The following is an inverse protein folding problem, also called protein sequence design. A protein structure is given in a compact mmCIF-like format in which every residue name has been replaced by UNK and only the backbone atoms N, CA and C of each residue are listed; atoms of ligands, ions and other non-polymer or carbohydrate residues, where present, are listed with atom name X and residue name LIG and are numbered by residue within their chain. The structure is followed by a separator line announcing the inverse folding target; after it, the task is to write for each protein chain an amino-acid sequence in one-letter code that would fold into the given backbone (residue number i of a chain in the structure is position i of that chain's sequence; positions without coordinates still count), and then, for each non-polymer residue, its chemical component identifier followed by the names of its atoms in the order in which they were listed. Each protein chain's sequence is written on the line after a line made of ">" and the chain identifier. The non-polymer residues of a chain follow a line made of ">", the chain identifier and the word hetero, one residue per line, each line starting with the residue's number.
data_IF_628090477068
#
_entry.id   IF_628090477068
#
_cell.length_a   1.000
_cell.length_b   1.000
_cell.length_c   1.000
_cell.angle_alpha   90.00
_cell.angle_beta   90.00
_cell.angle_gamma   90.00
#
_symmetry.space_group_name_H-M   'P 1'
#
loop_
_entity.id
_entity.type
_entity.pdbx_description
1 polymer ?
#
# COMPACT_ATOMS: atom_id res chain seq x y z
N UNK A 1 -12.09 -10.51 -5.59
CA UNK A 1 -11.41 -9.20 -5.90
C UNK A 1 -12.35 -8.73 -6.72
N UNK A 2 -12.36 -7.50 -6.38
CA UNK A 2 -13.50 -6.90 -7.51
C UNK A 2 -12.83 -5.99 -8.80
N UNK A 3 -13.93 -6.33 -9.79
CA UNK A 3 -13.58 -5.85 -11.56
C UNK A 3 -14.15 -5.39 -12.09
N UNK A 4 -13.89 -5.00 -13.20
CA UNK A 4 -14.82 -4.58 -14.24
C UNK A 4 -15.90 -5.27 -14.82
N UNK A 5 -17.03 -4.84 -14.89
CA UNK A 5 -18.55 -5.85 -14.88
C UNK A 5 -19.04 -4.90 -16.61
N UNK A 6 -19.39 -5.82 -17.39
CA UNK A 6 -19.63 -5.15 -19.03
C UNK A 6 -21.50 -5.73 -18.98
N UNK A 7 -21.82 -5.19 -18.89
CA UNK A 7 -23.59 -5.06 -19.04
C UNK A 7 -24.09 -4.66 -20.10
N UNK A 8 -24.07 -5.86 -21.08
CA UNK A 8 -24.85 -5.20 -22.85
C UNK A 8 -25.99 -5.39 -22.36
N UNK A 9 -26.72 -4.17 -22.96
CA UNK A 9 -28.54 -3.94 -22.86
C UNK A 9 -28.72 -3.45 -24.86
N UNK A 10 -28.74 -4.69 -25.30
CA UNK A 10 -29.26 -4.27 -26.95
C UNK A 10 -30.72 -3.17 -26.80
N UNK A 11 -30.83 -2.44 -27.84
CA UNK A 11 -31.61 -1.28 -28.35
C UNK A 11 -33.10 -2.04 -27.86
N UNK A 12 -33.45 -3.14 -28.79
CA UNK A 12 -35.22 -3.58 -28.84
C UNK A 12 -35.45 -3.91 -27.31
N UNK A 13 -34.29 -4.39 -26.23
CA UNK A 13 -34.37 -4.75 -25.11
C UNK A 13 -34.83 -3.43 -24.22
N UNK A 14 -34.06 -2.49 -24.26
CA UNK A 14 -34.75 -1.02 -23.90
C UNK A 14 -36.22 -0.51 -23.84
N UNK A 15 -36.29 -0.70 -25.15
CA UNK A 15 -37.68 -0.65 -25.91
C UNK A 15 -38.99 -1.31 -24.90
N UNK A 16 -38.49 -2.38 -24.26
CA UNK A 16 -39.80 -3.65 -24.50
C UNK A 16 -40.15 -3.02 -22.33
N UNK A 17 -41.50 -3.59 -22.27
CA UNK A 17 -42.24 -3.24 -20.88
C UNK A 17 -42.09 -4.87 -20.40
N UNK A 18 -41.11 -4.64 -19.25
CA UNK A 18 -41.31 -5.59 -18.31
C UNK A 18 -42.03 -5.66 -17.01
N UNK A 19 -42.04 -6.65 -15.97
CA UNK A 19 -42.77 -6.04 -14.71
C UNK A 19 -40.99 -6.48 -13.82
N UNK A 20 -40.88 -5.14 -12.96
CA UNK A 20 -39.96 -4.76 -12.60
C UNK A 20 -39.81 -5.85 -10.68
N UNK A 21 -39.49 -6.78 -10.52
CA UNK A 21 -38.92 -7.00 -9.15
C UNK A 21 -37.93 -6.47 -8.54
N UNK A 22 -37.81 -5.77 -7.23
CA UNK A 22 -36.63 -5.57 -6.22
C UNK A 22 -35.48 -6.38 -6.11
N UNK A 23 -35.15 -6.98 -6.58
CA UNK A 23 -33.67 -8.06 -6.24
C UNK A 23 -32.89 -7.64 -5.35
N UNK A 24 -32.75 -7.76 -3.77
CA UNK A 24 -32.04 -7.68 -3.07
C UNK A 24 -30.72 -7.81 -3.52
N UNK A 25 -29.33 -7.04 -3.17
CA UNK A 25 -28.31 -7.41 -3.40
C UNK A 25 -27.74 -8.86 -2.80
N UNK A 26 -27.48 -9.76 -3.50
CA UNK A 26 -26.31 -10.68 -2.39
C UNK A 26 -25.25 -10.26 -1.00
N UNK A 27 -25.63 -10.34 -0.33
CA UNK A 27 -24.15 -10.38 0.59
C UNK A 27 -23.00 -11.20 0.02
N UNK A 28 -22.03 -10.04 -0.54
CA UNK A 28 -20.73 -10.84 -0.85
C UNK A 28 -19.86 -11.29 0.64
N UNK A 29 -19.85 -13.00 0.55
CA UNK A 29 -19.55 -13.45 1.51
C UNK A 29 -18.16 -12.70 1.56
N UNK A 30 -17.71 -12.67 2.74
CA UNK A 30 -15.56 -12.68 2.81
C UNK A 30 -14.95 -13.77 2.87
N UNK A 31 -14.16 -13.49 1.95
CA UNK A 31 -13.00 -14.74 1.85
C UNK A 31 -12.26 -15.01 3.23
N UNK A 32 -12.60 -16.36 4.17
CA UNK A 32 -11.53 -17.14 5.22
C UNK A 32 -10.28 -17.25 4.69
N UNK A 33 -9.56 -16.95 5.80
CA UNK A 33 -7.83 -17.61 5.41
C UNK A 33 -7.86 -19.30 5.09
N UNK A 34 -7.34 -19.08 4.40
CA UNK A 34 -7.52 -20.57 3.51
C UNK A 34 -6.05 -21.54 3.60
N UNK A 35 -5.71 -20.83 4.24
CA UNK A 35 -3.64 -21.53 4.54
C UNK A 35 -3.47 -20.96 6.12
N UNK A 36 -4.67 -20.96 7.23
CA UNK A 36 -4.51 -20.51 8.34
C UNK A 36 -3.17 -20.73 8.80
N UNK A 37 -2.40 -22.20 8.78
CA UNK A 37 -1.28 -22.98 9.14
C UNK A 37 -0.20 -21.91 9.10
N UNK A 38 -0.19 -20.67 8.19
CA UNK A 38 1.11 -20.24 7.63
C UNK A 38 0.86 -19.18 8.62
N UNK A 39 0.28 -18.66 9.33
CA UNK A 39 -0.07 -17.14 10.62
C UNK A 39 1.51 -17.36 11.06
N UNK A 40 1.15 -18.82 11.89
CA UNK A 40 2.48 -18.69 13.08
C UNK A 40 3.54 -18.80 12.47
N UNK A 41 3.72 -19.02 11.19
CA UNK A 41 4.99 -19.06 10.22
C UNK A 41 5.90 -17.84 9.73
N UNK A 42 4.41 -16.73 9.84
CA UNK A 42 4.61 -15.50 8.91
C UNK A 42 5.08 -14.46 10.65
N UNK A 43 4.16 -14.54 11.72
CA UNK A 43 4.32 -13.91 12.83
C UNK A 43 5.73 -14.65 13.05
N UNK A 44 6.16 -15.66 12.97
CA UNK A 44 7.85 -16.15 13.38
C UNK A 44 8.74 -15.48 12.68
N UNK A 45 8.90 -15.38 10.91
CA UNK A 45 9.13 -14.75 10.13
C UNK A 45 9.41 -12.73 10.98
N UNK A 46 8.00 -12.23 11.32
CA UNK A 46 8.29 -10.99 11.49
C UNK A 46 9.14 -11.18 12.77
N UNK A 47 9.01 -11.55 14.03
CA UNK A 47 9.82 -11.67 15.28
C UNK A 47 11.21 -11.75 14.73
N UNK A 48 11.95 -12.28 13.83
CA UNK A 48 13.31 -12.92 13.20
C UNK A 48 13.47 -11.84 12.47
N UNK A 49 12.89 -10.76 11.98
CA UNK A 49 13.21 -9.41 11.00
C UNK A 49 14.17 -8.61 11.75
N UNK A 50 15.26 -8.07 11.15
CA UNK A 50 15.62 -6.82 12.13
C UNK A 50 15.45 -5.68 11.22
N UNK A 51 15.82 -5.59 10.10
CA UNK A 51 15.28 -4.21 8.79
C UNK A 51 13.88 -4.84 8.26
N UNK A 52 13.07 -4.99 8.56
CA UNK A 52 11.66 -5.19 7.80
C UNK A 52 10.76 -4.19 7.30
N UNK A 53 9.90 -4.08 6.62
CA UNK A 53 9.46 -3.28 5.63
C UNK A 53 7.74 -3.76 4.92
N UNK A 54 6.92 -3.18 5.58
CA UNK A 54 5.38 -3.45 4.71
C UNK A 54 5.30 -2.45 3.37
N UNK A 55 5.45 -3.32 2.26
CA UNK A 55 5.20 -2.89 0.90
C UNK A 55 3.22 -3.12 1.02
N UNK A 56 2.84 -1.43 1.71
CA UNK A 56 1.42 -1.54 1.72
C UNK A 56 0.74 -1.19 -0.46
N UNK A 57 -0.13 -2.08 -0.27
CA UNK A 57 -1.24 -1.92 -1.84
C UNK A 57 -2.39 -1.66 -1.13
N UNK A 58 -3.11 -1.45 -2.78
CA UNK A 58 -4.89 -0.80 -2.81
C UNK A 58 -5.24 -1.76 -2.16
N UNK A 59 -5.68 -2.98 -1.85
CA UNK A 59 -5.55 -4.16 -1.57
C UNK A 59 -6.03 -3.81 0.24
N UNK A 60 -5.57 -2.94 0.77
CA UNK A 60 -5.78 -2.52 2.28
C UNK A 60 -7.05 -1.82 2.26
N UNK A 61 -6.83 -0.74 1.02
CA UNK A 61 -8.27 -0.20 1.29
C UNK A 61 -9.49 -0.43 0.83
N UNK A 62 -9.51 -1.17 -0.27
CA UNK A 62 -10.32 -2.07 -1.07
C UNK A 62 -11.05 -2.92 0.19
N UNK A 63 -10.07 -3.68 0.80
CA UNK A 63 -10.60 -4.62 1.96
C UNK A 63 -11.42 -3.68 3.57
N UNK A 64 -11.15 -2.37 3.28
CA UNK A 64 -11.38 -1.79 4.24
C UNK A 64 -11.04 -1.92 5.66
N UNK A 65 -9.39 -2.40 5.46
CA UNK A 65 -8.53 -3.24 6.49
C UNK A 65 -7.71 -1.99 7.12
N UNK A 66 -8.08 -0.73 6.69
CA UNK A 66 -6.72 0.28 7.34
C UNK A 66 -6.94 0.68 8.73
N UNK A 67 -7.94 0.36 9.83
CA UNK A 67 -7.58 0.16 11.18
C UNK A 67 -7.15 -1.03 11.95
N UNK A 68 -6.78 -1.91 11.60
CA UNK A 68 -6.44 -3.09 11.51
C UNK A 68 -5.08 -3.10 11.12
N UNK A 69 -4.85 -2.48 10.20
CA UNK A 69 -3.59 -2.29 9.34
C UNK A 69 -2.58 -1.46 9.78
N UNK A 70 -3.34 -0.43 10.51
CA UNK A 70 -2.21 0.46 11.19
C UNK A 70 -2.53 0.16 12.26
N UNK A 71 -2.81 -0.89 13.32
CA UNK A 71 -2.75 -1.22 14.44
C UNK A 71 -1.76 -2.56 14.06
N UNK A 72 -1.58 -3.30 13.22
CA UNK A 72 -0.65 -4.51 13.00
C UNK A 72 0.94 -3.63 12.95
N UNK A 73 1.02 -2.24 12.20
CA UNK A 73 2.24 -1.52 11.76
C UNK A 73 2.48 -1.18 12.88
N UNK A 74 1.86 -0.94 14.32
CA UNK A 74 2.13 0.02 15.26
C UNK A 74 2.27 -1.27 15.84
N UNK A 75 1.78 -2.54 16.26
CA UNK A 75 2.01 -3.29 17.02
C UNK A 75 3.82 -4.10 16.33
N UNK A 76 3.67 -4.34 15.07
CA UNK A 76 4.93 -4.92 14.84
C UNK A 76 6.10 -3.93 14.92
N UNK A 77 5.90 -2.45 15.10
CA UNK A 77 6.62 -1.36 14.25
C UNK A 77 7.62 -1.33 13.47
N UNK A 78 6.62 -1.91 12.27
CA UNK A 78 7.36 -1.82 10.74
C UNK A 78 7.39 -0.40 9.80
N UNK A 79 8.02 -0.37 9.48
CA UNK A 79 7.62 0.81 8.32
C UNK A 79 7.36 0.55 6.95
N UNK A 80 6.28 1.57 6.73
CA UNK A 80 5.59 1.32 5.99
C UNK A 80 5.55 2.16 4.30
N UNK A 81 6.00 1.38 3.59
CA UNK A 81 6.34 2.03 2.13
C UNK A 81 4.90 1.41 1.07
N UNK A 82 4.04 2.70 1.33
CA UNK A 82 3.38 2.88 0.10
C UNK A 82 3.07 2.71 -1.21
N UNK A 83 2.67 1.87 -2.17
CA UNK A 83 2.02 1.81 -3.64
C UNK A 83 1.40 2.71 -4.20
N UNK A 84 1.24 3.58 -5.01
CA UNK A 84 0.46 4.80 -5.32
C UNK A 84 -0.60 4.53 -4.93
N UNK A 85 -1.56 3.11 -5.13
CA UNK A 85 -2.99 3.03 -4.83
C UNK A 85 -2.68 2.89 -3.17
N UNK A 86 -1.85 2.45 -2.57
CA UNK A 86 -1.64 2.35 -1.08
C UNK A 86 -1.93 3.54 -0.16
N UNK A 87 -1.63 4.72 -0.80
CA UNK A 87 -1.25 6.00 -0.22
C UNK A 87 -2.78 6.25 0.43
N UNK A 88 -2.09 6.81 1.66
CA UNK A 88 -3.81 6.54 2.79
C UNK A 88 -4.14 5.76 3.03
N UNK A 89 -3.94 4.48 3.44
CA UNK A 89 -3.76 3.10 3.92
C UNK A 89 -3.08 3.21 5.65
N UNK A 90 -2.71 4.25 5.61
CA UNK A 90 -2.15 4.59 7.11
C UNK A 90 -1.99 6.28 6.66
N UNK A 91 -2.25 7.40 7.27
CA UNK A 91 -1.76 8.74 7.60
C UNK A 91 -1.11 9.23 7.21
N UNK A 92 -0.31 9.77 6.17
CA UNK A 92 1.02 10.61 6.06
C UNK A 92 2.34 10.82 6.97
N UNK A 93 1.39 11.26 7.49
CA UNK A 93 2.10 11.97 8.63
C UNK A 93 2.25 10.98 10.27
N UNK A 94 2.23 10.27 10.23
CA UNK A 94 2.44 8.95 10.79
C UNK A 94 3.85 8.24 11.15
N UNK A 95 4.42 8.05 12.71
CA UNK A 95 6.16 8.00 12.11
C UNK A 95 6.41 6.80 11.57
N UNK A 96 5.50 5.46 11.37
CA UNK A 96 6.13 4.33 10.88
C UNK A 96 5.70 4.86 8.97
N UNK A 97 5.47 6.11 8.63
CA UNK A 97 4.57 6.02 7.01
C UNK A 97 5.95 6.62 6.19
N UNK A 98 6.28 6.04 5.35
CA UNK A 98 7.84 6.28 4.38
C UNK A 98 7.12 7.43 3.32
N UNK A 99 5.82 6.91 3.12
CA UNK A 99 5.77 7.36 1.53
C UNK A 99 5.87 6.41 0.57
N UNK A 100 5.61 6.67 -0.53
CA UNK A 100 5.26 6.22 -1.58
C UNK A 100 6.44 5.26 -2.63
N UNK A 101 6.88 4.15 -2.53
CA UNK A 101 7.43 2.85 -3.05
C UNK A 101 7.64 2.73 -4.77
N UNK A 102 8.57 2.70 -4.88
CA UNK A 102 8.90 2.34 -6.91
C UNK A 102 9.49 3.19 -7.21
N UNK A 103 9.05 3.21 -8.78
CA UNK A 103 10.01 4.56 -9.45
C UNK A 103 9.77 5.67 -9.81
N UNK A 104 9.18 6.14 -8.49
CA UNK A 104 8.66 7.35 -8.24
C UNK A 104 8.51 7.82 -6.56
N UNK A 105 8.97 6.54 -6.30
CA UNK A 105 9.68 6.52 -4.56
C UNK A 105 10.21 7.66 -4.26
N UNK A 106 10.15 7.71 -3.12
CA UNK A 106 11.28 8.80 -2.27
C UNK A 106 13.02 7.97 -1.82
N UNK A 107 14.05 8.58 -2.24
CA UNK A 107 15.19 7.91 -2.05
C UNK A 107 15.17 6.64 -1.11
N UNK A 108 14.64 7.03 0.44
CA UNK A 108 14.53 6.28 1.43
C UNK A 108 13.56 5.26 1.64
N UNK A 109 12.83 4.92 0.63
CA UNK A 109 11.73 4.04 0.51
C UNK A 109 12.32 2.91 -0.74
N UNK A 110 13.18 3.66 -1.68
CA UNK A 110 14.33 2.81 -2.29
C UNK A 110 15.50 1.87 -1.86
N UNK A 111 16.05 2.74 -0.92
CA UNK A 111 17.13 2.11 0.14
C UNK A 111 16.08 1.59 1.19
N UNK A 112 15.40 1.13 1.49
CA UNK A 112 14.41 0.50 2.11
C UNK A 112 14.29 -0.94 1.95
N UNK A 113 13.73 -0.50 0.61
CA UNK A 113 14.09 -1.79 -0.75
C UNK A 113 14.84 -2.27 -0.91
N UNK A 114 16.03 -1.86 -1.05
CA UNK A 114 17.31 -2.51 -1.25
C UNK A 114 18.21 -3.58 0.06
N UNK A 115 17.87 -2.36 1.51
CA UNK A 115 18.90 -2.93 2.60
C UNK A 115 17.73 -3.79 3.26
N UNK A 116 16.56 -3.93 3.39
CA UNK A 116 15.35 -4.39 4.35
C UNK A 116 16.06 -6.49 4.16
N UNK A 117 15.37 -6.77 5.35
CA UNK A 117 15.65 -8.54 5.13
C UNK A 117 14.21 -8.90 5.14
N UNK A 118 13.02 -8.53 5.82
CA UNK A 118 11.69 -8.83 5.34
C UNK A 118 11.15 -7.77 4.35
N UNK A 119 10.22 -8.28 3.57
CA UNK A 119 9.17 -7.06 3.02
C UNK A 119 7.87 -8.28 3.62
N UNK A 120 7.03 -7.69 3.68
CA UNK A 120 5.36 -7.74 3.94
C UNK A 120 4.23 -7.09 2.97
N UNK A 121 4.19 -7.61 1.85
CA UNK A 121 3.52 -6.91 0.96
C UNK A 121 1.86 -7.39 1.38
N UNK A 122 1.34 -6.49 1.78
CA UNK A 122 -0.16 -6.30 2.25
C UNK A 122 -1.17 -5.93 0.65
N UNK A 123 -1.52 -6.73 0.18
CA UNK A 123 -2.74 -6.37 -0.48
C UNK A 123 -2.18 -5.82 -1.75
N UNK A 124 -0.76 -6.10 -2.17
CA UNK A 124 -0.08 -5.62 -3.28
C UNK A 124 0.63 -6.62 -4.41
N UNK A 125 0.82 -6.16 -5.37
CA UNK A 125 0.63 -7.06 -6.30
C UNK A 125 2.13 -7.08 -7.40
N UNK A 126 2.99 -6.32 -6.64
CA UNK A 126 4.39 -6.56 -7.27
C UNK A 126 4.57 -5.89 -9.26
N UNK A 127 3.84 -4.54 -9.14
CA UNK A 127 3.96 -3.84 -10.42
C UNK A 127 5.29 -4.16 -10.55
N UNK A 128 5.55 -3.78 -12.31
CA UNK A 128 6.62 -2.94 -13.19
C UNK A 128 6.97 -1.55 -12.30
N UNK A 129 6.27 -0.79 -12.38
CA UNK A 129 5.92 0.75 -11.53
C UNK A 129 6.88 0.76 -10.20
N UNK A 130 6.87 -0.87 -9.51
CA UNK A 130 7.05 -1.00 -8.00
C UNK A 130 8.85 -1.72 -8.27
N UNK A 131 8.51 -3.45 -8.46
CA UNK A 131 9.19 -3.79 -8.25
C UNK A 131 10.50 -3.73 -9.72
N UNK A 132 10.40 -2.99 -10.86
CA UNK A 132 10.96 -3.04 -11.70
C UNK A 132 12.15 -3.65 -12.33
N UNK A 133 13.49 -3.98 -11.97
CA UNK A 133 13.97 -5.52 -12.22
C UNK A 133 13.44 -6.45 -10.96
N UNK A 134 12.48 -7.27 -11.89
CA UNK A 134 12.12 -8.52 -10.99
C UNK A 134 12.85 -9.26 -9.86
N UNK A 135 14.05 -9.20 -10.63
CA UNK A 135 15.25 -10.33 -10.32
C UNK A 135 15.97 -9.59 -9.30
N UNK A 136 15.84 -8.63 -9.19
CA UNK A 136 16.54 -7.43 -7.87
C UNK A 136 15.71 -6.72 -6.65
N UNK A 137 14.56 -7.07 -7.27
CA UNK A 137 13.32 -6.28 -6.25
C UNK A 137 13.92 -6.90 -4.77
N UNK A 138 13.71 -6.24 -3.49
CA UNK A 138 13.86 -7.55 -2.44
C UNK A 138 14.55 -7.98 -2.38
N UNK A 139 15.96 -8.05 -3.40
CA UNK A 139 17.36 -9.75 -3.43
C UNK A 139 17.76 -10.17 -2.20
N UNK A 140 17.54 -9.23 -0.99
CA UNK A 140 18.41 -10.03 -0.14
C UNK A 140 17.06 -10.28 1.50
N UNK A 141 15.94 -9.87 0.75
CA UNK A 141 14.81 -9.85 1.70
C UNK A 141 14.32 -11.62 1.34
N UNK A 142 13.63 -12.27 2.63
CA UNK A 142 12.72 -12.87 2.57
C UNK A 142 11.10 -11.42 2.28
N UNK A 143 10.51 -12.56 1.44
CA UNK A 143 8.95 -11.88 1.06
C UNK A 143 7.73 -13.05 1.59
N UNK A 144 6.95 -12.32 2.30
CA UNK A 144 5.50 -12.87 2.50
C UNK A 144 4.71 -11.63 1.98
N UNK A 145 3.92 -12.41 0.77
CA UNK A 145 2.83 -12.01 0.09
C UNK A 145 1.45 -12.14 0.96
N UNK A 146 0.48 -11.39 1.71
CA UNK A 146 -0.74 -11.42 2.01
C UNK A 146 -1.52 -10.77 0.98
N UNK A 147 -2.95 -11.76 0.44
CA UNK A 147 -3.36 -11.71 -0.32
C UNK A 147 -4.43 -12.52 -0.57
N UNK A 148 -5.76 -11.84 -1.59
CA UNK A 148 -7.02 -12.25 -1.84
C UNK A 148 -7.14 -13.45 -2.68
N UNK A 149 -6.62 -12.74 -3.87
CA UNK A 149 -6.21 -13.61 -5.68
C UNK A 149 -4.73 -14.40 -5.49
N UNK A 150 -5.39 -15.82 -5.42
CA UNK A 150 -4.22 -16.79 -5.71
C UNK A 150 -3.31 -16.97 -6.69
N UNK A 151 -4.39 -16.41 -8.00
CA UNK A 151 -3.30 -15.59 -9.13
C UNK A 151 -2.71 -14.90 -9.02
N UNK A 152 -2.30 -13.98 -8.16
CA UNK A 152 -1.21 -12.69 -8.17
C UNK A 152 -0.05 -13.27 -7.40
N UNK A 153 0.22 -14.93 -6.58
CA UNK A 153 1.18 -15.27 -6.12
C UNK A 153 2.05 -15.94 -6.94
N UNK A 154 3.45 -15.31 -6.58
CA UNK A 154 4.72 -15.66 -7.28
C UNK A 154 4.35 -15.48 -8.81
N UNK A 155 3.07 -14.50 -8.96
CA UNK A 155 3.63 -13.91 -10.86
C UNK A 155 4.33 -13.25 -11.05
N UNK A 156 4.96 -12.29 -10.17
CA UNK A 156 5.80 -10.91 -11.03
C UNK A 156 7.27 -10.76 -10.04
N UNK A 157 6.89 -11.82 -8.76
CA UNK A 157 8.37 -11.69 -7.63
C UNK A 157 8.04 -13.14 -6.99
N UNK A 158 9.27 -13.75 -6.92
CA UNK A 158 8.91 -14.89 -5.84
C UNK A 158 9.27 -14.95 -4.76
N UNK A 159 8.09 -15.26 -3.46
CA UNK A 159 7.78 -15.05 -2.61
C UNK A 159 8.42 -16.39 -1.60
N UNK A 160 8.81 -15.83 -0.17
CA UNK A 160 9.53 -16.60 0.71
C UNK A 160 8.04 -17.56 1.02
N UNK A 161 7.03 -16.54 1.51
CA UNK A 161 5.61 -17.65 1.93
C UNK A 161 4.74 -16.54 1.58
N UNK A 162 3.56 -16.99 1.62
CA UNK A 162 2.09 -16.59 1.73
C UNK A 162 0.66 -16.46 2.46
N UNK A 163 -0.08 -15.71 2.67
CA UNK A 163 -1.01 -15.77 3.36
C UNK A 163 -2.22 -15.45 2.28
N UNK A 164 -3.17 -16.45 1.95
CA UNK A 164 -4.67 -16.17 0.85
C UNK A 164 -5.54 -15.92 1.99
N UNK A 165 -6.52 -14.76 2.00
CA UNK A 165 -7.88 -14.42 2.78
C UNK A 165 -8.54 -13.41 1.97
N UNK A 166 -9.37 -12.50 2.85
CA UNK A 166 -9.32 -11.52 3.10
C UNK A 166 -8.63 -10.82 4.18
N UNK A 167 -8.02 -9.31 3.50
CA UNK A 167 -6.59 -9.08 4.44
C UNK A 167 -7.56 -8.89 5.96
N UNK A 168 -8.80 -8.03 6.12
CA UNK A 168 -8.67 -7.75 7.68
C UNK A 168 -8.46 -9.19 8.14
N UNK A 169 -9.09 -10.35 7.82
CA UNK A 169 -9.04 -11.27 8.46
C UNK A 169 -7.32 -12.28 8.94
N UNK A 170 -6.56 -12.06 7.89
CA UNK A 170 -5.50 -12.28 7.98
C UNK A 170 -4.25 -11.29 9.10
N UNK A 171 -4.47 -9.60 9.08
CA UNK A 171 -4.01 -9.00 9.78
C UNK A 171 -4.15 -9.32 11.47
N UNK A 172 -6.13 -9.48 11.49
CA UNK A 172 -6.42 -9.77 12.89
C UNK A 172 -5.59 -10.86 13.61
N UNK A 173 -5.64 -12.06 12.56
CA UNK A 173 -4.81 -13.24 12.86
C UNK A 173 -3.41 -13.34 12.92
N UNK A 174 -2.44 -11.99 12.43
CA UNK A 174 -1.28 -11.98 12.77
C UNK A 174 -0.83 -11.27 13.64
N UNK A 175 -2.32 -10.04 14.30
CA UNK A 175 -1.92 -9.54 15.40
C UNK A 175 -2.10 -10.68 16.42
N UNK A 176 -3.12 -11.77 16.30
CA UNK A 176 -3.40 -12.64 18.06
C UNK A 176 -2.28 -12.77 18.63
N UNK A 177 -1.90 -12.87 19.20
CA UNK A 177 -0.61 -13.13 20.35
C UNK A 177 0.79 -12.83 19.79
N UNK A 178 0.90 -11.39 18.73
CA UNK A 178 1.63 -10.96 18.67
C UNK A 178 2.24 -9.88 19.73
N UNK A 179 3.52 -9.81 20.22
CA UNK A 179 3.49 -8.96 21.27
C UNK A 179 4.33 -8.09 20.35
N UNK A 180 4.73 -6.91 21.01
CA UNK A 180 5.17 -5.80 20.67
C UNK A 180 6.35 -5.38 20.01
N UNK A 181 6.88 -5.51 18.94
CA UNK A 181 8.18 -5.05 18.33
C UNK A 181 8.39 -4.11 18.56
N UNK A 182 10.29 -4.15 18.32
CA UNK A 182 11.02 -2.67 18.17
C UNK A 182 11.81 -2.40 17.22
N UNK A 183 11.90 -1.73 16.07
CA UNK A 183 12.33 -1.55 15.18
C UNK A 183 13.11 -0.28 14.72
N UNK A 184 13.48 0.50 16.52
CA UNK A 184 14.01 2.13 16.38
C UNK A 184 15.32 2.70 15.65
N UNK A 185 15.87 1.30 15.91
CA UNK A 185 17.08 1.87 15.16
C UNK A 185 17.24 1.53 13.60
N UNK A 186 16.28 0.89 13.52
CA UNK A 186 16.30 0.90 11.74
C UNK A 186 15.20 1.90 11.08
N UNK A 187 14.50 2.40 11.89
CA UNK A 187 13.52 3.57 12.17
C UNK A 187 14.58 4.86 11.66
N UNK A 188 15.24 5.09 12.60
CA UNK A 188 16.68 6.28 13.13
C UNK A 188 16.97 6.18 11.36
N UNK A 189 18.08 4.96 10.74
CA UNK A 189 18.85 4.74 9.48
C UNK A 189 17.79 5.39 8.58
N UNK A 190 16.73 4.96 8.36
CA UNK A 190 15.36 5.53 7.40
C UNK A 190 15.13 6.88 7.75
N UNK A 191 14.86 7.58 8.70
CA UNK A 191 14.91 9.10 9.01
C UNK A 191 16.02 9.64 8.59
N UNK A 192 17.35 9.21 8.37
CA UNK A 192 18.80 9.43 8.11
C UNK A 192 18.59 9.81 6.14
N UNK A 193 17.70 8.63 5.91
CA UNK A 193 17.47 8.78 4.44
C UNK A 193 16.48 9.35 3.40
N UNK A 194 15.80 9.55 4.64
CA UNK A 194 14.60 10.48 4.01
C UNK A 194 15.33 12.26 4.07
N UNK A 195 16.09 12.66 4.56
CA UNK A 195 16.73 13.77 4.85
C UNK A 195 17.83 13.78 3.76
N UNK A 196 18.60 12.95 3.10
CA UNK A 196 19.47 12.67 2.13
C UNK A 196 19.93 13.87 0.92
N UNK A 197 19.03 13.57 0.46
CA UNK A 197 18.15 14.32 -0.53
C UNK A 197 18.17 16.11 -0.36
N UNK A 198 17.30 16.41 1.14
CA UNK A 198 17.37 17.90 0.95
C UNK A 198 17.88 19.06 0.85
N UNK A 199 19.41 18.66 1.36
CA UNK A 199 20.21 20.01 0.77
C UNK A 199 21.04 18.99 -0.50
N UNK A 200 20.82 18.92 -1.14
CA UNK A 200 21.16 18.10 -2.40
C UNK A 200 20.63 18.63 -3.99
N UNK A 201 19.36 18.94 -3.79
CA UNK A 201 18.78 19.28 -4.53
C UNK A 201 18.53 20.47 -4.52
N UNK A 202 19.48 21.59 -5.76
CA UNK A 202 19.63 23.27 -5.83
C UNK A 202 18.06 23.53 -5.51
N UNK A 203 17.96 24.89 -4.72
CA UNK A 203 16.64 25.30 -4.82
C UNK A 203 16.56 26.31 -6.36
N UNK A 204 15.46 26.81 -6.72
CA UNK A 204 15.58 27.37 -8.22
C UNK A 204 14.68 28.78 -7.47
N UNK A 205 15.27 29.94 -7.39
CA UNK A 205 14.77 31.00 -6.70
C UNK A 205 14.05 31.63 -7.73
N UNK A 206 13.59 31.51 -8.94
CA UNK A 206 12.66 32.02 -9.80
C UNK A 206 11.39 31.10 -9.90
N UNK A 207 11.17 30.06 -9.81
CA UNK A 207 9.38 29.30 -9.94
C UNK A 207 9.78 28.49 -8.56
N UNK A 208 8.57 28.50 -8.44
CA UNK A 208 8.14 27.64 -6.76
C UNK A 208 8.63 25.85 -7.59
N UNK A 209 8.72 25.21 -6.37
CA UNK A 209 9.05 23.71 -6.69
C UNK A 209 8.05 23.26 -6.93
N UNK A 210 7.76 21.87 -7.14
CA UNK A 210 6.38 21.24 -6.70
C UNK A 210 6.45 20.82 -5.32
N UNK A 211 7.27 20.55 -4.50
CA UNK A 211 7.42 20.30 -2.87
C UNK A 211 6.92 21.70 -2.70
N UNK A 212 7.04 22.71 -2.47
CA UNK A 212 6.58 24.05 -2.45
C UNK A 212 5.01 24.19 -2.32
N UNK A 213 4.22 24.08 -3.74
CA UNK A 213 3.25 24.27 -3.90
C UNK A 213 2.58 22.77 -3.33
N UNK A 214 3.12 21.90 -3.30
CA UNK A 214 2.19 20.52 -2.43
C UNK A 214 1.96 20.61 -1.14
N UNK A 215 3.35 21.30 -0.74
CA UNK A 215 3.31 21.85 0.85
C UNK A 215 2.31 23.10 0.99
N UNK A 216 2.40 23.58 0.01
CA UNK A 216 1.15 25.13 0.45
C UNK A 216 -0.40 24.36 0.52
N UNK A 217 -0.45 23.18 -0.55
CA UNK A 217 -1.73 22.65 -0.71
C UNK A 217 -2.35 22.30 0.81
N UNK A 218 -1.15 21.03 1.13
CA UNK A 218 -1.14 20.62 2.42
C UNK A 218 -1.98 21.44 3.77
N UNK A 219 -1.20 22.64 3.77
CA UNK A 219 -1.42 23.60 4.64
C UNK A 219 -2.88 23.90 4.60
N UNK A 220 -3.86 23.88 3.66
CA UNK A 220 -4.84 24.46 3.07
C UNK A 220 -6.44 23.70 3.48
N UNK A 221 -6.14 22.27 2.79
CA UNK A 221 -6.47 21.63 2.76
C UNK A 221 -7.11 20.73 3.63
N UNK A 222 -8.31 20.20 4.02
CA UNK A 222 -9.06 19.16 5.26
C UNK A 222 -8.01 17.90 4.96
N UNK A 223 -8.47 16.97 5.75
CA UNK A 223 -7.97 15.61 5.68
C UNK A 223 -8.92 14.70 5.15
N UNK A 224 -10.00 15.50 4.38
CA UNK A 224 -10.98 14.69 3.92
C UNK A 224 -11.36 15.28 2.34
N UNK A 225 -10.47 16.19 2.40
CA UNK A 225 -10.43 16.58 0.76
C UNK A 225 -9.71 15.34 -0.46
N UNK A 226 -10.59 15.87 -0.96
CA UNK A 226 -10.32 14.76 -2.12
C UNK A 226 -9.19 15.37 -3.20
N UNK A 227 -7.84 15.09 -3.31
CA UNK A 227 -7.32 15.40 -4.60
C UNK A 227 -6.94 14.28 -5.60
N UNK A 228 -7.59 15.03 -6.77
CA UNK A 228 -7.80 14.09 -7.86
C UNK A 228 -6.68 14.54 -9.18
N UNK A 229 -5.79 13.19 -9.69
CA UNK A 229 -4.58 13.59 -10.98
C UNK A 229 -5.19 12.93 -11.96
N UNK A 230 -4.16 13.52 -13.38
CA UNK A 230 -4.54 12.70 -14.24
C UNK A 230 -3.43 12.24 -14.12
N UNK A 231 -2.55 11.65 -15.58
CA UNK A 231 -1.34 11.03 -15.30
C UNK A 231 -0.35 11.88 -16.17
N UNK A 232 0.94 12.35 -15.48
CA UNK A 232 1.90 12.76 -15.62
C UNK A 232 2.86 13.27 -14.88
N UNK A 233 3.93 14.10 -14.97
CA UNK A 233 5.21 14.56 -13.34
C UNK A 233 3.87 15.15 -12.21
N UNK A 234 3.07 15.80 -12.67
CA UNK A 234 2.48 16.47 -11.25
C UNK A 234 1.62 15.30 -10.49
N UNK A 235 1.17 13.37 -11.31
CA UNK A 235 0.73 12.65 -10.62
C UNK A 235 2.10 12.13 -9.59
N UNK A 236 3.51 11.97 -10.37
CA UNK A 236 4.17 11.73 -9.24
C UNK A 236 4.73 12.78 -7.98
N UNK A 237 4.72 13.38 -8.46
CA UNK A 237 4.89 14.68 -7.41
C UNK A 237 3.78 14.93 -6.36
N UNK A 238 2.69 14.47 -6.78
CA UNK A 238 1.60 14.16 -6.11
C UNK A 238 1.91 12.98 -4.80
N UNK A 239 2.08 11.73 -5.74
CA UNK A 239 2.52 10.67 -4.93
C UNK A 239 3.07 10.92 -3.70
N UNK A 240 4.54 12.01 -4.16
CA UNK A 240 5.42 12.13 -3.53
C UNK A 240 5.50 13.22 -2.22
N UNK A 241 4.19 14.08 -2.56
CA UNK A 241 4.68 15.34 -1.87
C UNK A 241 2.91 15.46 -1.12
N UNK A 242 2.10 15.13 -1.66
CA UNK A 242 0.47 15.18 -1.25
C UNK A 242 0.11 13.97 -0.14
N UNK A 243 -0.01 14.81 1.52
CA UNK A 243 -0.17 14.57 2.42
C UNK A 243 -1.83 13.90 2.20
N UNK A 244 -1.71 12.77 2.08
CA UNK A 244 -3.52 11.83 2.26
C UNK A 244 -3.31 11.07 3.73
N UNK A 245 -4.28 11.71 4.31
CA UNK A 245 -4.19 11.69 5.37
C UNK A 245 -5.25 10.17 6.16
N UNK A 246 -6.41 10.09 5.11
CA UNK A 246 -7.43 9.59 5.16
C UNK A 246 -7.74 8.57 4.17
N UNK A 247 -8.62 7.32 3.83
CA UNK A 247 -8.65 6.39 2.86
C UNK A 247 -9.20 6.69 1.96
N UNK A 248 -8.89 7.27 0.39
CA UNK A 248 -9.87 7.03 -0.88
C UNK A 248 -9.46 8.43 -0.86
N UNK A 249 -9.21 9.26 -0.08
CA UNK A 249 -8.66 11.07 -0.77
C UNK A 249 -7.98 11.26 -1.89
N UNK A 250 -6.87 10.30 -2.25
CA UNK A 250 -6.67 10.52 -3.57
C UNK A 250 -6.83 9.17 -4.42
N UNK A 251 -7.52 10.37 -5.37
CA UNK A 251 -8.09 9.53 -6.62
C UNK A 251 -7.04 9.88 -7.93
N UNK A 252 -6.29 8.22 -8.14
CA UNK A 252 -5.36 8.71 -9.32
C UNK A 252 -5.40 7.94 -10.71
N UNK A 253 -5.12 7.60 -11.86
CA UNK A 253 -5.14 6.34 -12.65
C UNK A 253 -3.70 5.56 -12.22
N UNK A 254 -3.76 3.99 -12.27
CA UNK A 254 -3.17 3.41 -11.66
C UNK A 254 -2.51 2.48 -12.64
#
# INVERSE_FOLDING_TARGET
>A
RKGPVLVDVPKDVTANKTEFEVVKPKEVERVSIKNPEKIKKVQDMIRNAKQPIIYAGGGIISANATEIFKKFAELTDIPVCCSLMGLGCIPADHPLCMGNIGMHGGYETGMATDKCDLIIACGARFSDRVAGDRDKFGAQAEIVQLEIDEKEINKNVKVSEYVLGDLEYILEALCDGMEQQNHAEWLETLGEWKHYLDNKIPADDKYPQPKEILGALNEIKSDDDIVATDVGQHQMWVAQFNKAQTPRTLLTSG
#
